data_IF_061991419878
#
_entry.id   IF_061991419878
#
_cell.length_a   1.000
_cell.length_b   1.000
_cell.length_c   1.000
_cell.angle_alpha   90.00
_cell.angle_beta   90.00
_cell.angle_gamma   90.00
#
_symmetry.space_group_name_H-M   'P 1'
#
loop_
_entity.id
_entity.type
_entity.pdbx_description
1 polymer ?
#
# COMPACT_ATOMS: atom_id res chain seq x y z
N UNK A 1 -13.94 -17.27 -30.09
CA UNK A 1 -12.65 -17.01 -30.95
C UNK A 1 -12.50 -15.33 -30.18
N UNK A 2 -11.09 -15.95 -30.04
CA UNK A 2 -10.23 -14.98 -28.92
C UNK A 2 -9.57 -14.10 -30.30
N UNK A 3 -9.77 -13.02 -30.64
CA UNK A 3 -8.53 -12.08 -30.96
C UNK A 3 -7.88 -10.96 -29.58
N UNK A 4 -7.12 -11.86 -29.04
CA UNK A 4 -6.27 -11.07 -28.90
C UNK A 4 -5.62 -10.02 -29.48
N UNK A 5 -6.08 -8.84 -28.79
CA UNK A 5 -5.67 -7.18 -29.32
C UNK A 5 -4.12 -7.22 -29.17
N UNK A 6 -2.89 -7.44 -29.50
CA UNK A 6 -1.46 -7.96 -28.97
C UNK A 6 -1.39 -6.06 -29.46
N UNK A 7 -1.11 -5.54 -28.75
CA UNK A 7 -0.77 -3.83 -28.86
C UNK A 7 0.90 -4.06 -28.30
N UNK A 8 1.76 -4.06 -29.65
CA UNK A 8 2.86 -3.67 -30.06
C UNK A 8 3.01 -2.19 -29.11
N UNK A 9 3.36 -1.44 -28.00
CA UNK A 9 4.25 -0.56 -28.27
C UNK A 9 5.73 -0.85 -28.28
N UNK A 10 6.71 -0.12 -29.33
CA UNK A 10 7.95 0.04 -28.97
C UNK A 10 8.88 0.04 -27.53
N UNK A 11 9.46 -0.39 -27.19
CA UNK A 11 10.16 -0.68 -25.69
C UNK A 11 10.97 0.63 -25.97
N UNK A 12 10.30 1.66 -24.73
CA UNK A 12 11.52 3.06 -24.42
C UNK A 12 12.03 2.43 -23.56
N UNK A 13 13.37 3.15 -23.46
CA UNK A 13 14.84 3.52 -22.94
C UNK A 13 14.69 3.03 -21.51
N UNK A 14 13.64 2.90 -20.48
CA UNK A 14 13.19 2.91 -19.40
C UNK A 14 12.79 1.06 -19.29
N UNK A 15 13.31 0.02 -20.22
CA UNK A 15 12.54 -1.05 -19.78
C UNK A 15 14.01 -1.80 -19.42
N UNK A 16 14.97 -1.19 -19.70
CA UNK A 16 16.74 -2.28 -19.01
C UNK A 16 16.70 -2.16 -17.82
N UNK A 17 16.12 -1.52 -16.98
CA UNK A 17 16.14 -1.49 -15.61
C UNK A 17 15.91 -3.43 -14.99
N UNK A 18 16.74 -3.43 -14.23
CA UNK A 18 16.86 -5.25 -14.05
C UNK A 18 16.41 -4.89 -12.13
N UNK A 19 16.56 -3.48 -11.45
CA UNK A 19 16.11 -3.25 -10.48
C UNK A 19 15.02 -3.65 -10.12
N UNK A 20 14.38 -3.44 -8.94
CA UNK A 20 12.75 -3.14 -8.24
C UNK A 20 12.50 -2.13 -8.91
N UNK A 21 10.78 -1.96 -9.52
CA UNK A 21 10.46 -1.18 -9.77
C UNK A 21 9.88 0.10 -8.79
N UNK A 22 10.21 0.31 -7.42
CA UNK A 22 9.79 0.77 -6.48
C UNK A 22 11.12 0.55 -4.92
N UNK A 23 12.18 1.31 -4.75
CA UNK A 23 12.87 1.10 -3.74
C UNK A 23 12.60 2.54 -2.89
N UNK A 24 12.50 2.08 -1.79
CA UNK A 24 12.40 2.97 -0.62
C UNK A 24 13.42 2.45 0.11
N UNK A 25 14.56 3.49 0.90
CA UNK A 25 15.81 4.01 1.84
C UNK A 25 15.54 4.51 2.77
N UNK A 26 15.00 4.07 3.72
CA UNK A 26 15.29 4.52 4.95
C UNK A 26 14.63 6.30 5.32
N UNK A 27 13.35 6.05 4.54
CA UNK A 27 12.53 7.09 4.73
C UNK A 27 11.66 7.39 6.13
N UNK A 28 12.03 8.46 6.34
CA UNK A 28 11.41 9.35 7.39
C UNK A 28 10.36 10.23 6.61
N UNK A 29 8.95 10.15 7.40
CA UNK A 29 8.09 11.55 7.58
C UNK A 29 7.69 11.93 8.92
N UNK A 30 8.35 13.04 9.27
CA UNK A 30 7.56 13.80 10.91
C UNK A 30 7.13 14.80 10.59
N UNK A 31 5.80 15.29 11.13
CA UNK A 31 5.03 16.39 10.96
C UNK A 31 5.54 17.14 12.55
N UNK A 32 5.57 18.57 12.32
CA UNK A 32 5.94 19.42 13.26
C UNK A 32 4.20 19.42 14.03
N UNK A 33 4.07 19.44 15.71
CA UNK A 33 3.38 19.71 16.16
C UNK A 33 3.53 20.92 16.92
N UNK A 34 2.59 22.16 16.51
CA UNK A 34 2.26 24.01 16.77
C UNK A 34 1.58 23.96 17.73
N UNK A 35 1.83 24.40 19.10
CA UNK A 35 0.94 25.05 19.94
C UNK A 35 1.15 26.36 19.72
N UNK A 36 0.10 27.04 20.25
CA UNK A 36 -0.16 28.82 20.13
C UNK A 36 -0.91 29.53 18.98
N UNK A 37 -1.88 29.89 19.03
CA UNK A 37 -3.25 30.41 18.07
C UNK A 37 -2.53 31.79 17.54
N UNK A 38 -1.44 32.58 17.95
CA UNK A 38 -0.67 33.70 17.26
C UNK A 38 0.46 33.95 17.16
N UNK A 39 1.36 32.75 18.25
CA UNK A 39 2.68 32.51 18.18
C UNK A 39 2.85 31.10 18.79
N UNK A 40 2.75 30.25 17.20
CA UNK A 40 3.22 28.89 16.83
C UNK A 40 4.38 28.52 17.26
N UNK A 41 4.62 27.99 18.28
CA UNK A 41 5.91 27.38 18.81
C UNK A 41 5.71 25.66 18.82
N UNK A 42 6.74 25.63 18.01
CA UNK A 42 7.24 24.13 18.05
C UNK A 42 7.47 23.36 18.93
N UNK A 43 6.44 22.38 19.37
CA UNK A 43 6.34 21.41 20.86
C UNK A 43 6.63 20.09 20.42
N UNK A 44 7.18 19.68 19.01
CA UNK A 44 7.36 18.53 19.05
C UNK A 44 6.93 18.09 17.86
N UNK A 45 7.71 16.65 17.36
CA UNK A 45 7.45 16.19 15.45
C UNK A 45 6.06 14.66 16.02
N UNK A 46 5.01 14.79 15.25
CA UNK A 46 4.52 12.93 14.96
C UNK A 46 5.49 12.87 13.88
N UNK A 47 6.23 11.45 14.52
CA UNK A 47 6.96 10.36 13.61
C UNK A 47 6.48 9.56 12.74
N UNK A 48 5.35 9.88 12.07
CA UNK A 48 4.52 9.12 11.16
C UNK A 48 5.21 7.94 10.34
N UNK A 49 6.63 8.40 10.30
CA UNK A 49 6.70 7.03 9.38
C UNK A 49 8.71 7.24 9.85
N UNK A 50 9.24 6.02 10.38
CA UNK A 50 10.46 6.54 11.23
C UNK A 50 11.54 5.50 10.78
N UNK A 51 12.15 5.68 9.33
CA UNK A 51 13.36 4.84 8.99
C UNK A 51 12.72 3.60 8.66
N UNK A 52 11.87 3.94 7.39
CA UNK A 52 11.65 2.14 6.75
C UNK A 52 12.43 2.00 5.14
N UNK A 53 12.20 0.79 5.19
CA UNK A 53 12.96 0.45 3.43
C UNK A 53 11.91 -0.18 3.20
N UNK A 54 11.62 -0.26 2.22
CA UNK A 54 10.50 -0.90 1.01
C UNK A 54 10.46 -1.03 -0.74
N UNK A 55 10.92 -2.27 -1.03
CA UNK A 55 11.28 -3.20 -2.31
C UNK A 55 10.56 -3.70 -2.77
N UNK A 56 9.91 -3.10 -3.80
CA UNK A 56 8.99 -3.70 -4.69
C UNK A 56 9.26 -3.90 -6.08
N UNK A 57 9.32 -5.37 -6.43
CA UNK A 57 9.58 -5.78 -7.65
C UNK A 57 8.30 -5.48 -8.36
N UNK A 58 8.82 -5.55 -9.91
CA UNK A 58 7.60 -6.16 -11.01
C UNK A 58 7.53 -6.59 -11.02
N UNK A 59 6.06 -6.81 -11.35
CA UNK A 59 4.61 -7.83 -10.92
C UNK A 59 4.50 -7.96 -9.52
N UNK A 60 4.81 -7.44 -8.46
CA UNK A 60 4.87 -7.97 -6.97
C UNK A 60 3.94 -7.20 -6.55
N UNK A 61 3.24 -7.79 -5.35
CA UNK A 61 2.29 -6.98 -4.35
C UNK A 61 3.28 -7.10 -2.77
N UNK A 62 3.79 -5.97 -2.63
CA UNK A 62 3.90 -5.70 -1.19
C UNK A 62 3.36 -5.01 -0.61
N UNK A 63 2.91 -5.81 0.84
CA UNK A 63 1.53 -5.48 1.65
C UNK A 63 1.88 -4.23 2.88
N UNK A 64 1.31 -3.45 3.61
CA UNK A 64 1.81 -2.91 4.80
C UNK A 64 0.39 -2.98 5.59
N UNK A 65 0.83 -3.85 6.21
CA UNK A 65 -0.38 -4.22 8.14
C UNK A 65 0.12 -4.34 9.22
N UNK A 66 -0.81 -3.31 10.05
CA UNK A 66 -0.75 -3.00 11.26
C UNK A 66 -1.53 -1.88 11.83
N UNK A 67 -1.86 -1.70 12.79
CA UNK A 67 -2.75 -1.24 13.38
C UNK A 67 -3.21 0.21 13.17
N UNK A 68 -4.48 0.88 13.12
CA UNK A 68 -4.56 2.46 12.48
C UNK A 68 -3.44 3.21 13.59
N UNK A 69 -3.20 3.99 12.35
CA UNK A 69 -2.27 5.16 12.53
C UNK A 69 -0.77 4.94 12.93
N UNK A 70 -0.37 3.79 12.64
CA UNK A 70 1.12 2.85 12.59
C UNK A 70 1.75 3.77 11.51
N UNK A 71 1.43 4.45 10.78
CA UNK A 71 2.13 5.34 9.54
C UNK A 71 1.69 4.61 8.19
N UNK A 72 0.89 3.73 7.88
CA UNK A 72 0.41 2.75 6.21
C UNK A 72 0.15 4.15 5.59
N UNK A 73 -0.87 4.98 5.60
CA UNK A 73 -1.00 5.88 4.77
C UNK A 73 -0.57 6.76 4.31
N UNK A 74 0.45 7.42 5.73
CA UNK A 74 1.55 8.42 5.36
C UNK A 74 2.98 7.93 4.53
N UNK A 75 3.08 6.50 4.47
CA UNK A 75 4.19 5.99 3.18
C UNK A 75 3.21 5.60 2.33
N UNK A 76 2.21 5.60 1.56
CA UNK A 76 1.56 5.35 0.74
C UNK A 76 1.52 6.59 -0.27
N UNK A 77 1.23 7.89 0.62
CA UNK A 77 1.36 9.61 0.40
C UNK A 77 2.59 9.77 -0.43
N UNK A 78 3.85 9.18 0.56
CA UNK A 78 5.23 9.89 0.10
C UNK A 78 5.50 8.73 -1.63
N UNK A 79 4.81 7.79 -1.48
CA UNK A 79 5.18 7.17 -2.89
C UNK A 79 3.85 7.78 -4.27
N UNK A 80 3.09 8.16 -3.86
CA UNK A 80 2.09 8.98 -5.11
C UNK A 80 2.78 10.75 -5.04
N UNK A 81 3.84 10.69 -4.25
CA UNK A 81 4.54 12.45 -4.46
C UNK A 81 3.56 13.70 -3.89
N UNK A 82 2.19 13.02 -2.88
CA UNK A 82 1.15 13.74 -2.49
C UNK A 82 2.07 14.22 -1.04
N UNK A 83 3.20 13.95 -0.29
CA UNK A 83 4.07 13.77 0.55
C UNK A 83 5.41 13.66 0.45
N UNK A 84 6.64 14.84 0.83
CA UNK A 84 7.80 14.72 0.74
C UNK A 84 8.52 13.62 1.67
N UNK A 85 9.09 12.68 1.74
CA UNK A 85 9.67 12.60 3.16
C UNK A 85 11.18 13.41 3.47
N UNK A 86 10.48 13.44 4.99
CA UNK A 86 11.86 14.25 5.73
C UNK A 86 13.15 13.84 5.33
N UNK A 87 13.38 12.37 6.23
CA UNK A 87 14.81 12.13 5.45
C UNK A 87 14.59 10.53 4.70
N UNK A 88 15.71 10.06 4.04
CA UNK A 88 15.56 8.98 3.07
C UNK A 88 14.89 9.29 1.92
N UNK A 89 15.41 8.23 0.66
CA UNK A 89 14.79 8.63 -0.61
C UNK A 89 13.54 7.34 -1.29
N UNK A 90 13.17 7.76 -1.74
CA UNK A 90 12.17 6.82 -2.77
C UNK A 90 12.46 6.92 -4.44
N UNK A 91 13.35 5.62 -4.99
CA UNK A 91 13.35 5.44 -6.15
C UNK A 91 11.89 4.85 -7.07
N UNK A 92 12.32 5.13 -8.07
CA UNK A 92 11.50 4.66 -9.26
C UNK A 92 12.45 4.49 -10.40
N UNK A 93 12.17 3.25 -10.97
CA UNK A 93 13.57 2.43 -11.75
C UNK A 93 14.42 3.15 -11.66
N UNK A 94 15.64 3.09 -10.25
CA UNK A 94 16.67 3.65 -10.25
C UNK A 94 17.09 4.84 -10.02
N UNK A 95 15.64 5.71 -10.21
CA UNK A 95 15.71 7.20 -10.40
C UNK A 95 14.69 7.74 -8.67
N UNK A 96 15.41 8.80 -8.29
CA UNK A 96 15.28 9.68 -7.05
C UNK A 96 13.99 10.49 -7.16
N UNK A 97 12.60 9.79 -7.29
CA UNK A 97 11.33 10.80 -7.43
C UNK A 97 11.51 12.21 -7.24
N UNK A 98 12.13 12.79 -5.77
CA UNK A 98 12.38 13.89 -5.65
C UNK A 98 13.16 15.09 -6.68
N UNK A 99 13.87 14.24 -7.06
CA UNK A 99 15.09 14.82 -8.49
C UNK A 99 14.49 14.58 -9.53
N UNK A 100 13.40 14.41 -9.84
CA UNK A 100 12.69 14.08 -11.31
C UNK A 100 12.37 15.49 -12.19
N UNK A 101 12.90 15.34 -13.18
CA UNK A 101 12.59 16.68 -14.08
C UNK A 101 10.55 16.59 -14.18
N UNK A 102 10.42 18.26 -14.63
CA UNK A 102 9.16 18.40 -15.06
C UNK A 102 8.53 17.16 -15.90
N UNK A 103 9.29 17.03 -16.74
CA UNK A 103 8.94 16.08 -18.14
C UNK A 103 8.83 14.19 -17.20
N UNK A 104 9.54 13.87 -16.63
CA UNK A 104 9.83 12.73 -15.34
C UNK A 104 8.52 12.48 -14.61
N UNK A 105 8.45 13.57 -14.08
CA UNK A 105 7.12 13.81 -12.96
C UNK A 105 5.63 13.60 -13.31
N UNK A 106 5.80 13.73 -14.49
CA UNK A 106 4.49 13.63 -15.31
C UNK A 106 4.25 12.44 -16.18
N UNK A 107 5.44 11.24 -16.24
CA UNK A 107 5.90 9.89 -16.82
C UNK A 107 5.48 9.34 -15.30
N UNK A 108 5.91 9.44 -14.25
CA UNK A 108 6.11 9.07 -12.81
C UNK A 108 4.27 9.04 -11.94
N UNK A 109 3.63 10.31 -12.50
CA UNK A 109 2.45 10.39 -12.23
C UNK A 109 1.49 9.38 -12.86
N UNK A 110 1.73 9.42 -14.05
CA UNK A 110 1.48 8.26 -15.28
C UNK A 110 1.19 6.75 -14.80
N UNK A 111 2.26 6.31 -14.27
CA UNK A 111 2.80 5.04 -13.96
C UNK A 111 2.40 4.67 -12.72
N UNK A 112 2.04 5.52 -11.53
CA UNK A 112 1.94 5.40 -10.11
C UNK A 112 0.43 5.87 -10.00
N UNK A 113 -0.15 5.16 -9.94
CA UNK A 113 -1.63 5.19 -9.57
C UNK A 113 -2.54 5.13 -8.08
N UNK A 114 -3.58 5.66 -7.69
CA UNK A 114 -3.56 5.39 -6.65
C UNK A 114 -5.65 4.37 -6.44
N UNK A 115 -6.10 3.50 -5.88
CA UNK A 115 -7.33 3.41 -5.66
C UNK A 115 -7.37 3.29 -4.05
N UNK A 116 -7.88 4.40 -3.51
CA UNK A 116 -8.41 4.21 -2.29
C UNK A 116 -9.90 4.18 -1.62
N UNK A 117 -9.98 3.93 -0.47
CA UNK A 117 -10.80 3.00 0.48
C UNK A 117 -12.44 3.13 0.29
N UNK A 118 -12.36 4.64 -0.23
CA UNK A 118 -13.86 4.58 -0.36
C UNK A 118 -13.84 5.68 -1.70
N UNK A 119 -14.68 4.88 -2.13
CA UNK A 119 -14.87 4.97 -3.87
C UNK A 119 -15.74 6.15 -4.06
N UNK A 120 -16.48 6.26 -2.93
CA UNK A 120 -17.50 7.62 -3.03
C UNK A 120 -16.37 8.91 -2.90
N UNK A 121 -15.87 9.14 -1.97
CA UNK A 121 -14.87 10.42 -2.21
C UNK A 121 -13.76 10.15 -3.16
N UNK A 122 -13.67 9.39 -3.82
CA UNK A 122 -12.53 9.04 -4.98
C UNK A 122 -13.15 9.54 -6.19
N UNK A 123 -14.58 9.71 -6.24
CA UNK A 123 -15.50 9.50 -7.80
C UNK A 123 -16.32 10.87 -7.66
N UNK A 124 -15.94 12.03 -8.22
CA UNK A 124 -17.04 13.30 -8.22
C UNK A 124 -18.17 12.95 -8.82
N UNK A 125 -19.75 13.37 -7.72
CA UNK A 125 -20.90 12.33 -7.81
C UNK A 125 -21.51 13.43 -9.12
N UNK A 126 -20.88 14.63 -9.86
CA UNK A 126 -21.33 15.46 -10.64
C UNK A 126 -20.41 14.76 -12.25
N UNK A 127 -20.09 14.14 -11.99
CA UNK A 127 -19.37 13.89 -13.02
C UNK A 127 -19.84 12.40 -13.78
N UNK A 128 -20.32 11.88 -14.96
CA UNK A 128 -20.40 10.84 -15.59
C UNK A 128 -19.21 9.74 -15.44
N UNK A 129 -19.47 8.52 -15.81
CA UNK A 129 -18.38 7.86 -15.41
C UNK A 129 -17.34 7.78 -16.79
N UNK A 130 -17.67 7.92 -17.77
CA UNK A 130 -17.08 8.38 -18.95
C UNK A 130 -16.17 9.44 -19.04
N UNK A 131 -16.46 10.54 -17.86
CA UNK A 131 -15.35 11.87 -18.04
C UNK A 131 -15.08 11.31 -17.16
N UNK A 132 -15.24 10.83 -15.40
CA UNK A 132 -14.26 10.31 -15.00
C UNK A 132 -12.69 9.27 -15.01
N UNK A 133 -13.06 8.59 -16.10
CA UNK A 133 -12.04 7.44 -16.69
C UNK A 133 -11.44 8.08 -17.64
N UNK A 134 -11.84 9.13 -18.44
CA UNK A 134 -11.33 10.09 -19.34
C UNK A 134 -9.92 10.89 -18.79
N UNK A 135 -10.78 11.84 -17.67
CA UNK A 135 -9.73 12.41 -16.91
C UNK A 135 -8.57 12.09 -16.83
N UNK A 136 -7.58 10.96 -16.69
CA UNK A 136 -6.05 10.42 -16.43
C UNK A 136 -5.88 10.30 -17.68
N UNK A 137 -6.62 10.02 -18.55
CA UNK A 137 -6.20 10.00 -20.25
C UNK A 137 -5.95 11.25 -20.72
N UNK A 138 -6.88 12.16 -20.98
CA UNK A 138 -6.90 13.30 -21.13
C UNK A 138 -5.48 14.19 -20.55
N UNK A 139 -4.99 13.87 -18.96
CA UNK A 139 -4.30 14.42 -18.76
C UNK A 139 -3.02 14.06 -18.82
N UNK A 140 -2.46 13.12 -18.83
CA UNK A 140 -1.20 12.17 -19.43
C UNK A 140 -1.26 11.92 -20.81
N UNK A 141 -2.01 12.13 -22.00
CA UNK A 141 -1.91 11.21 -22.95
C UNK A 141 -2.92 12.26 -24.03
N UNK A 142 -2.24 12.71 -25.39
CA UNK A 142 -2.61 13.16 -26.13
C UNK A 142 -3.50 12.38 -27.09
N UNK A 143 -4.66 12.33 -26.84
CA UNK A 143 -5.38 11.45 -27.79
C UNK A 143 -6.94 11.96 -28.37
N UNK A 144 -7.18 11.71 -29.58
CA UNK A 144 -8.48 12.13 -30.38
C UNK A 144 -9.49 12.06 -29.40
N UNK A 145 -11.06 11.92 -29.37
CA UNK A 145 -12.12 12.23 -28.55
C UNK A 145 -12.36 10.74 -28.91
N UNK A 146 -12.32 10.36 -30.06
CA UNK A 146 -12.71 9.34 -30.55
C UNK A 146 -12.13 8.18 -29.87
N UNK A 147 -10.56 8.11 -29.83
CA UNK A 147 -9.66 7.06 -29.28
C UNK A 147 -10.10 7.19 -27.40
N UNK A 148 -10.38 8.37 -26.95
CA UNK A 148 -10.69 8.57 -25.62
C UNK A 148 -11.88 7.32 -25.40
N UNK A 149 -13.17 7.70 -26.08
CA UNK A 149 -14.10 7.18 -25.84
C UNK A 149 -14.18 5.04 -25.93
N UNK A 150 -13.28 4.86 -27.09
CA UNK A 150 -13.15 3.30 -26.93
C UNK A 150 -12.48 2.77 -26.24
N UNK A 151 -11.39 3.86 -25.81
CA UNK A 151 -10.55 3.36 -24.14
C UNK A 151 -11.56 2.89 -23.18
N UNK A 152 -11.78 4.14 -23.05
CA UNK A 152 -13.46 4.37 -21.95
C UNK A 152 -14.11 2.74 -21.48
N UNK A 153 -14.54 2.75 -23.08
CA UNK A 153 -15.22 1.44 -23.22
C UNK A 153 -14.51 0.08 -22.84
N UNK A 154 -13.32 -0.24 -23.01
CA UNK A 154 -12.66 -1.00 -22.88
C UNK A 154 -11.91 -1.79 -21.50
N UNK A 155 -12.01 -0.33 -20.67
CA UNK A 155 -11.71 -0.48 -19.64
C UNK A 155 -12.67 -0.89 -18.53
N UNK A 156 -13.55 -0.09 -19.35
CA UNK A 156 -14.93 -0.85 -18.33
C UNK A 156 -15.18 -1.95 -18.47
N UNK A 157 -14.97 -2.80 -20.11
CA UNK A 157 -15.37 -4.68 -19.90
C UNK A 157 -14.12 -4.92 -19.13
N UNK A 158 -13.18 -4.18 -19.72
CA UNK A 158 -11.73 -4.47 -18.34
C UNK A 158 -12.21 -5.15 -16.81
N UNK A 159 -12.82 -4.30 -16.65
CA UNK A 159 -13.39 -4.75 -14.87
C UNK A 159 -14.34 -5.21 -14.60
N UNK A 160 -15.19 -5.45 -15.49
CA UNK A 160 -16.65 -6.14 -16.12
C UNK A 160 -18.00 -5.72 -15.81
N UNK A 161 -17.34 -4.51 -16.72
CA UNK A 161 -18.80 -3.11 -16.57
C UNK A 161 -19.21 -3.30 -17.92
N UNK A 162 -20.06 -2.75 -18.06
CA UNK A 162 -20.53 -3.18 -19.88
C UNK A 162 -20.15 -1.52 -20.31
N UNK A 163 -20.19 -1.21 -21.72
CA UNK A 163 -19.96 -0.02 -22.24
C UNK A 163 -21.18 0.86 -21.73
N UNK A 164 -22.54 0.63 -21.54
CA UNK A 164 -23.53 1.55 -21.87
C UNK A 164 -23.70 1.86 -20.36
N UNK A 165 -22.54 1.85 -19.23
CA UNK A 165 -22.67 2.15 -17.77
C UNK A 165 -21.69 3.52 -18.36
N UNK A 166 -21.25 3.94 -18.84
CA UNK A 166 -19.99 4.74 -18.96
C UNK A 166 -20.97 6.41 -19.35
N UNK A 167 -22.25 6.68 -19.55
CA UNK A 167 -23.23 7.85 -19.79
C UNK A 167 -23.87 7.96 -18.27
N UNK A 168 -23.71 6.96 -17.24
CA UNK A 168 -24.54 6.84 -15.45
C UNK A 168 -23.49 8.02 -15.19
N UNK A 169 -23.94 8.19 -13.71
CA UNK A 169 -23.29 8.80 -12.60
C UNK A 169 -23.19 8.03 -11.25
N UNK A 170 -22.09 7.85 -10.69
CA UNK A 170 -21.82 7.27 -9.48
C UNK A 170 -22.43 6.80 -8.32
N UNK A 171 -23.44 7.98 -8.29
CA UNK A 171 -24.82 7.40 -7.68
C UNK A 171 -25.47 6.33 -8.08
N UNK A 172 -25.64 5.88 -9.34
CA UNK A 172 -26.53 5.20 -10.32
C UNK A 172 -26.11 3.65 -9.84
N UNK A 173 -24.77 3.09 -8.85
CA UNK A 173 -24.14 2.51 -9.06
C UNK A 173 -23.93 1.50 -7.67
N UNK A 174 -24.13 0.28 -7.32
CA UNK A 174 -23.69 -0.45 -6.57
C UNK A 174 -22.08 0.42 -5.79
N UNK A 175 -21.72 -0.66 -4.48
CA UNK A 175 -20.26 -0.07 -4.14
C UNK A 175 -19.61 -0.83 -4.71
N UNK A 176 -19.66 -2.40 -5.00
CA UNK A 176 -18.53 -3.10 -5.76
C UNK A 176 -18.37 -2.45 -7.57
N UNK A 177 -19.50 -1.89 -7.87
CA UNK A 177 -19.65 -1.36 -9.02
C UNK A 177 -18.71 0.01 -9.19
N UNK A 178 -18.67 0.82 -8.12
CA UNK A 178 -18.38 1.97 -7.92
C UNK A 178 -16.85 1.48 -7.64
N UNK A 179 -16.50 0.67 -6.74
CA UNK A 179 -15.03 0.22 -7.15
C UNK A 179 -14.11 -0.18 -8.19
N UNK A 180 -15.13 -0.85 -8.78
CA UNK A 180 -14.49 -1.04 -10.16
C UNK A 180 -14.59 0.06 -11.12
N UNK A 181 -15.31 1.34 -11.63
CA UNK A 181 -15.38 2.64 -11.53
C UNK A 181 -13.69 2.98 -11.23
N UNK A 182 -13.31 3.29 -10.20
CA UNK A 182 -12.06 4.20 -9.34
C UNK A 182 -10.70 2.96 -9.76
N UNK A 183 -10.95 1.60 -9.97
CA UNK A 183 -9.82 0.77 -10.71
C UNK A 183 -9.77 1.11 -12.00
N UNK A 184 -11.13 1.20 -12.68
CA UNK A 184 -10.69 1.65 -14.21
C UNK A 184 -10.20 2.56 -14.85
N UNK A 185 -10.62 3.96 -13.53
CA UNK A 185 -9.85 4.88 -13.40
C UNK A 185 -8.42 4.70 -13.39
N UNK A 186 -8.04 4.59 -12.68
CA UNK A 186 -6.54 4.18 -11.86
C UNK A 186 -5.92 3.06 -13.39
N UNK A 187 -6.13 2.46 -13.59
CA UNK A 187 -6.10 1.73 -14.90
C UNK A 187 -5.88 2.66 -16.04
N UNK A 188 -6.27 3.43 -16.53
CA UNK A 188 -6.63 4.58 -17.89
C UNK A 188 -5.09 4.72 -18.17
N UNK A 189 -4.35 4.95 -17.16
CA UNK A 189 -2.67 5.38 -17.77
C UNK A 189 -1.30 4.41 -18.59
N UNK A 190 -2.50 3.23 -17.86
CA UNK A 190 -1.68 1.96 -18.45
C UNK A 190 -0.44 2.07 -16.74
N UNK A 191 -0.99 2.23 -15.49
CA UNK A 191 0.37 1.90 -14.69
C UNK A 191 0.75 1.56 -14.74
N UNK A 192 2.23 0.89 -13.96
CA UNK A 192 3.17 0.64 -13.53
C UNK A 192 2.80 -0.28 -12.30
N UNK A 193 2.84 0.41 -11.31
CA UNK A 193 2.14 0.74 -9.74
C UNK A 193 0.70 1.19 -9.66
N UNK A 194 0.27 0.25 -8.94
CA UNK A 194 -1.16 0.82 -7.93
C UNK A 194 -0.61 0.92 -6.69
N UNK A 195 -1.31 1.71 -6.04
CA UNK A 195 -1.10 1.90 -4.69
C UNK A 195 -2.77 1.80 -4.10
N UNK A 196 -3.13 0.12 -3.38
CA UNK A 196 -4.23 0.16 -3.11
C UNK A 196 -4.22 0.15 -1.27
N UNK A 197 -5.05 1.27 -1.18
CA UNK A 197 -5.17 2.19 0.55
C UNK A 197 -6.50 1.34 0.89
N UNK A 198 -6.53 0.31 1.44
CA UNK A 198 -7.76 -0.20 1.80
C UNK A 198 -9.06 -0.87 0.84
N UNK A 199 -8.58 -1.10 -0.15
CA UNK A 199 -9.52 -1.15 -1.60
C UNK A 199 -10.89 -2.06 -1.56
N UNK A 200 -11.15 -2.37 -0.62
CA UNK A 200 -12.00 -3.66 -0.58
C UNK A 200 -12.88 -3.60 1.31
N UNK A 201 -11.98 -2.64 1.71
CA UNK A 201 -12.94 -2.47 3.55
C UNK A 201 -14.45 -2.14 3.38
N UNK A 202 -14.80 -1.32 2.88
CA UNK A 202 -16.21 -0.51 2.95
C UNK A 202 -17.16 -1.68 2.23
N UNK A 203 -16.95 -3.01 1.34
CA UNK A 203 -17.65 -4.21 0.83
C UNK A 203 -17.88 -5.08 1.22
N UNK A 204 -18.99 -5.64 0.84
CA UNK A 204 -19.28 -7.31 1.60
C UNK A 204 -18.53 -8.19 1.11
N UNK A 205 -18.40 -9.46 1.74
CA UNK A 205 -17.83 -10.35 1.44
C UNK A 205 -17.31 -11.08 -0.02
N UNK A 206 -18.76 -10.91 0.22
CA UNK A 206 -18.48 -11.83 -1.94
C UNK A 206 -18.04 -11.01 -2.70
N UNK A 207 -18.68 -9.37 -2.25
CA UNK A 207 -18.01 -8.35 -3.35
C UNK A 207 -16.20 -8.43 -3.33
N UNK A 208 -16.06 -8.77 -1.76
CA UNK A 208 -14.67 -8.05 -1.80
C UNK A 208 -13.66 -8.91 -2.41
N UNK A 209 -13.93 -10.29 -2.42
CA UNK A 209 -13.31 -11.86 -3.30
C UNK A 209 -13.93 -11.37 -4.75
N UNK A 210 -14.86 -11.01 -5.24
CA UNK A 210 -14.72 -10.07 -6.22
C UNK A 210 -13.80 -9.59 -7.22
N UNK A 211 -13.26 -8.62 -6.47
CA UNK A 211 -13.03 -7.00 -6.47
C UNK A 211 -10.79 -7.71 -5.90
N UNK A 212 -11.15 -8.91 -5.42
CA UNK A 212 -9.40 -9.35 -4.73
C UNK A 212 -9.15 -9.70 -6.47
N UNK A 213 -10.42 -11.04 -6.60
CA UNK A 213 -9.76 -11.70 -7.74
C UNK A 213 -9.72 -10.86 -9.28
N UNK A 214 -10.36 -9.67 -9.34
CA UNK A 214 -9.93 -8.81 -9.97
C UNK A 214 -8.60 -8.45 -10.33
N UNK A 215 -7.86 -7.83 -9.26
CA UNK A 215 -6.80 -7.53 -9.36
C UNK A 215 -5.80 -7.85 -9.30
N UNK A 216 -6.02 -9.27 -9.05
CA UNK A 216 -5.07 -10.15 -9.28
C UNK A 216 -5.15 -10.80 -10.62
N UNK A 217 -6.43 -10.85 -11.66
CA UNK A 217 -6.25 -10.87 -13.02
C UNK A 217 -5.59 -9.61 -13.39
N UNK A 218 -5.86 -8.75 -13.06
CA UNK A 218 -4.95 -7.23 -13.68
C UNK A 218 -3.65 -7.24 -13.70
N UNK A 219 -3.65 -7.70 -12.36
CA UNK A 219 -1.52 -7.93 -12.08
C UNK A 219 -1.02 -9.17 -13.10
N UNK A 220 -2.06 -10.24 -13.70
CA UNK A 220 -1.16 -11.20 -14.71
C UNK A 220 -1.17 -10.72 -16.03
N UNK A 221 -2.26 -10.00 -16.10
CA UNK A 221 -2.38 -9.77 -17.29
C UNK A 221 -2.32 -8.44 -18.00
N UNK A 222 -1.55 -7.43 -17.11
CA UNK A 222 -1.10 -6.17 -17.17
C UNK A 222 0.67 -6.04 -16.36
N UNK A 223 1.05 -6.99 -15.94
CA UNK A 223 1.92 -6.92 -15.54
C UNK A 223 2.11 -6.04 -14.20
N UNK A 224 1.01 -5.45 -13.28
CA UNK A 224 0.88 -4.34 -12.19
C UNK A 224 1.63 -5.11 -11.13
N UNK A 225 2.58 -3.79 -10.71
CA UNK A 225 2.74 -4.12 -8.94
C UNK A 225 1.75 -3.68 -8.25
N UNK A 226 1.80 -3.75 -6.86
CA UNK A 226 0.77 -3.28 -5.85
C UNK A 226 1.90 -3.07 -4.89
N UNK A 227 1.42 -1.85 -4.26
CA UNK A 227 1.59 -1.73 -2.32
C UNK A 227 0.23 -1.58 -1.68
N UNK A 228 0.04 -2.63 -1.38
CA UNK A 228 -1.47 -2.72 -0.52
C UNK A 228 -1.10 -2.56 0.81
N UNK A 229 -2.42 -1.45 1.02
CA UNK A 229 -2.59 -1.07 2.69
C UNK A 229 -4.01 -2.22 3.14
N UNK A 230 -4.19 -2.73 3.72
CA UNK A 230 -4.95 -3.83 4.62
C UNK A 230 -4.72 -3.69 6.04
N UNK A 231 -5.66 -3.30 6.73
CA UNK A 231 -6.44 -4.48 8.09
C UNK A 231 -6.57 -6.12 7.93
N UNK A 232 -7.37 -6.36 6.83
CA UNK A 232 -7.97 -7.97 6.77
C UNK A 232 -6.21 -8.68 6.50
N UNK A 233 -6.47 -9.57 7.16
CA UNK A 233 -5.30 -10.33 7.16
C UNK A 233 -5.56 -11.63 5.76
N UNK A 234 -6.74 -12.21 5.81
CA UNK A 234 -6.98 -12.81 5.10
C UNK A 234 -6.69 -12.23 3.08
N UNK A 235 -6.82 -10.68 3.34
CA UNK A 235 -7.09 -10.27 1.93
C UNK A 235 -5.22 -10.15 1.70
N UNK A 236 -4.18 -9.75 2.64
CA UNK A 236 -3.06 -9.71 2.51
C UNK A 236 -2.63 -11.32 2.50
N UNK A 237 -2.94 -12.18 2.95
CA UNK A 237 -2.43 -13.55 2.83
C UNK A 237 -3.02 -13.69 1.20
N UNK A 238 -3.83 -13.68 0.31
CA UNK A 238 -4.18 -14.16 -0.79
C UNK A 238 -3.62 -13.22 -1.77
N UNK A 239 -3.31 -11.59 -1.51
CA UNK A 239 -2.91 -10.42 -2.50
C UNK A 239 -1.12 -10.70 -2.57
N UNK A 240 -0.75 -10.88 -1.67
CA UNK A 240 0.78 -10.85 -1.14
C UNK A 240 1.81 -11.48 -1.61
N UNK A 241 2.65 -11.01 -2.33
CA UNK A 241 4.57 -11.68 -2.51
C UNK A 241 4.99 -11.28 -1.50
N UNK A 242 5.02 -10.11 -0.64
CA UNK A 242 6.09 -10.12 0.32
C UNK A 242 4.65 -8.93 1.56
N UNK A 243 4.84 -9.21 2.80
CA UNK A 243 4.26 -8.30 3.89
C UNK A 243 5.30 -7.95 4.46
N UNK A 244 5.00 -6.23 4.75
CA UNK A 244 5.58 -5.68 5.96
C UNK A 244 4.40 -5.27 6.69
N UNK A 245 5.06 -5.86 8.38
CA UNK A 245 4.30 -5.23 9.44
C UNK A 245 4.91 -4.58 10.18
N UNK A 246 4.02 -3.28 10.18
CA UNK A 246 4.37 -1.91 10.52
C UNK A 246 3.85 -1.72 11.66
N UNK A 247 4.65 -0.77 13.19
CA UNK A 247 4.04 -0.50 14.13
C UNK A 247 4.90 0.74 14.98
N UNK A 248 4.52 1.96 14.94
CA UNK A 248 5.20 3.27 15.22
C UNK A 248 5.43 3.96 14.16
N UNK A 249 5.42 4.00 13.07
CA UNK A 249 5.98 4.47 11.86
C UNK A 249 7.16 3.12 11.70
N UNK A 250 7.18 1.96 12.13
CA UNK A 250 8.57 1.10 11.89
C UNK A 250 8.44 -0.02 11.56
N UNK A 251 8.37 -0.82 11.02
CA UNK A 251 8.55 -1.63 9.88
C UNK A 251 9.68 -2.95 11.34
N UNK A 252 8.33 -3.56 11.84
CA UNK A 252 9.32 -5.01 12.99
C UNK A 252 9.40 -6.25 12.30
N UNK A 253 8.59 -6.21 11.22
CA UNK A 253 8.99 -7.78 11.09
C UNK A 253 8.50 -7.82 9.76
N UNK A 254 9.19 -8.58 8.40
CA UNK A 254 8.89 -8.54 6.97
C UNK A 254 9.34 -9.68 6.47
N UNK A 255 8.80 -10.39 5.63
CA UNK A 255 8.52 -11.74 4.94
C UNK A 255 7.41 -11.81 3.63
N UNK A 256 7.94 -13.19 2.89
CA UNK A 256 6.75 -13.81 2.67
C UNK A 256 5.60 -14.03 3.67
N UNK A 257 4.59 -14.05 2.85
CA UNK A 257 3.19 -14.05 3.43
C UNK A 257 2.99 -15.55 4.05
N UNK A 258 3.60 -16.61 3.99
CA UNK A 258 3.50 -18.43 4.41
C UNK A 258 4.38 -18.02 5.34
N UNK A 259 5.38 -17.59 5.52
CA UNK A 259 6.32 -16.99 6.53
C UNK A 259 5.83 -16.58 7.95
N UNK A 260 5.41 -15.36 7.77
CA UNK A 260 4.77 -14.06 8.88
C UNK A 260 3.38 -14.60 9.38
N UNK A 261 2.06 -15.87 8.52
CA UNK A 261 1.15 -16.68 9.18
C UNK A 261 1.64 -17.45 9.66
N UNK A 262 2.39 -18.37 9.56
CA UNK A 262 2.39 -19.56 9.91
C UNK A 262 3.71 -19.40 11.44
N UNK A 263 4.33 -18.88 11.24
CA UNK A 263 5.70 -18.57 11.89
C UNK A 263 6.18 -17.08 12.19
N UNK A 264 4.89 -16.37 12.25
CA UNK A 264 5.56 -14.73 13.15
C UNK A 264 6.70 -14.67 14.38
N UNK A 265 7.61 -14.06 14.01
CA UNK A 265 8.77 -13.89 14.78
C UNK A 265 8.07 -12.52 16.33
N UNK A 266 8.46 -11.74 15.24
CA UNK A 266 7.38 -10.42 16.76
C UNK A 266 6.45 -10.36 17.18
N UNK A 267 6.60 -10.43 18.46
CA UNK A 267 5.22 -10.59 19.91
C UNK A 267 4.28 -9.53 19.15
N UNK A 268 4.67 -8.50 18.88
CA UNK A 268 3.01 -7.79 18.25
C UNK A 268 2.29 -8.34 16.50
N UNK A 269 3.11 -8.93 15.66
CA UNK A 269 3.01 -9.72 14.95
C UNK A 269 2.39 -10.72 15.41
N UNK A 270 2.66 -11.78 16.36
CA UNK A 270 1.69 -12.66 16.92
C UNK A 270 0.32 -12.57 17.54
N UNK A 271 0.67 -11.03 17.70
CA UNK A 271 -0.97 -10.74 18.51
C UNK A 271 -1.50 -10.41 16.84
N UNK A 272 -1.06 -9.55 16.40
CA UNK A 272 -1.70 -9.37 15.35
C UNK A 272 -2.53 -10.14 14.57
N UNK A 273 -1.88 -11.57 14.31
CA UNK A 273 -2.53 -12.71 13.69
C UNK A 273 -3.25 -13.58 15.08
N UNK A 274 -2.94 -13.57 15.85
CA UNK A 274 -3.94 -13.94 16.75
C UNK A 274 -5.65 -13.42 16.94
N UNK A 275 -5.65 -12.40 16.91
CA UNK A 275 -6.73 -11.24 16.98
C UNK A 275 -7.61 -11.03 15.49
N UNK A 276 -6.75 -12.16 14.60
CA UNK A 276 -7.66 -12.33 13.50
C UNK A 276 -8.41 -13.35 13.47
N UNK A 277 -9.84 -13.31 13.04
CA UNK A 277 -10.70 -14.70 13.15
C UNK A 277 -10.25 -15.85 12.28
N UNK A 278 -10.17 -16.96 13.01
CA UNK A 278 -9.36 -18.12 12.60
C UNK A 278 -10.70 -18.53 11.43
N UNK A 279 -9.81 -19.06 10.18
CA UNK A 279 -10.68 -19.15 9.11
C UNK A 279 -11.57 -21.09 8.84
N UNK A 280 -11.35 -21.74 10.34
CA UNK A 280 -11.64 -22.14 10.63
C UNK A 280 -12.54 -22.43 12.87
N UNK A 281 -13.77 -21.90 12.35
CA UNK A 281 -14.35 -21.84 13.94
C UNK A 281 -14.02 -22.89 15.22
N UNK A 282 -13.41 -24.15 14.55
CA UNK A 282 -12.79 -25.16 15.74
C UNK A 282 -11.77 -24.99 15.60
N UNK A 283 -10.65 -24.56 15.52
CA UNK A 283 -9.59 -23.60 15.63
C UNK A 283 -9.80 -22.55 16.90
N UNK A 284 -9.43 -23.22 17.94
CA UNK A 284 -9.43 -22.55 19.04
C UNK A 284 -8.05 -22.04 19.43
N UNK A 285 -7.39 -20.96 18.74
CA UNK A 285 -6.28 -20.11 18.81
C UNK A 285 -6.56 -19.41 20.42
N UNK A 286 -5.64 -19.73 21.05
CA UNK A 286 -5.79 -18.40 22.43
C UNK A 286 -5.34 -17.22 21.40
N UNK A 287 -5.94 -16.03 22.20
CA UNK A 287 -6.43 -14.89 21.67
C UNK A 287 -4.72 -14.16 22.52
N UNK A 288 -4.05 -13.56 21.55
CA UNK A 288 -2.72 -12.75 22.76
C UNK A 288 -3.72 -11.33 22.96
N UNK A 289 -4.02 -10.20 23.81
CA UNK A 289 -4.65 -9.52 24.44
C UNK A 289 -3.79 -8.81 24.85
N UNK A 290 -3.41 -7.55 23.58
CA UNK A 290 -2.19 -6.35 24.17
C UNK A 290 -3.31 -5.70 25.22
N UNK A 291 -1.70 -5.60 25.87
CA UNK A 291 -2.20 -4.51 27.04
C UNK A 291 -2.03 -3.40 26.96
N UNK A 292 -2.72 -2.33 27.46
CA UNK A 292 -2.29 -1.08 27.14
C UNK A 292 -2.39 -0.51 26.19
N UNK A 293 -2.55 1.25 25.76
CA UNK A 293 -3.10 1.89 24.60
C UNK A 293 -1.67 2.16 23.50
N UNK A 294 -2.14 2.14 22.13
CA UNK A 294 -1.28 2.83 21.47
C UNK A 294 -0.35 3.50 21.76
N UNK A 295 0.96 3.68 22.04
CA UNK A 295 1.68 4.91 22.61
C UNK A 295 1.55 5.91 21.28
N UNK A 296 2.16 7.42 22.26
CA UNK A 296 1.84 8.52 21.28
C UNK A 296 3.18 8.66 19.90
N UNK A 297 2.84 8.90 18.48
CA UNK A 297 4.13 8.82 18.12
C UNK A 297 4.62 10.15 18.01
N UNK A 298 4.19 11.28 18.57
CA UNK A 298 4.72 12.44 19.19
C UNK A 298 6.25 12.45 20.04
N UNK A 299 6.06 11.23 21.01
CA UNK A 299 6.91 10.76 22.13
C UNK A 299 7.21 9.09 22.11
N UNK A 300 7.39 8.53 21.53
CA UNK A 300 7.46 7.37 20.77
C UNK A 300 7.77 6.43 22.22
N UNK A 301 8.17 5.65 22.86
CA UNK A 301 8.79 4.85 24.01
C UNK A 301 10.47 5.02 23.04
N UNK A 302 11.48 4.91 23.89
CA UNK A 302 12.83 4.54 23.99
C UNK A 302 12.96 3.38 23.56
N UNK A 303 14.12 2.82 23.02
CA UNK A 303 14.39 1.51 22.56
C UNK A 303 13.50 0.83 21.70
N UNK A 304 13.02 -0.14 22.17
CA UNK A 304 11.83 -1.16 21.14
C UNK A 304 10.69 -0.31 21.58
N UNK A 305 9.60 0.42 20.18
CA UNK A 305 8.43 1.17 20.86
C UNK A 305 7.17 0.00 20.57
N UNK A 306 7.39 -1.40 20.92
CA UNK A 306 6.51 -1.91 21.38
C UNK A 306 6.63 -2.62 22.74
N UNK A 307 8.18 -2.55 23.50
CA UNK A 307 8.29 -2.76 24.65
C UNK A 307 7.24 -2.70 25.63
N UNK A 308 6.59 -1.53 25.63
CA UNK A 308 5.41 -1.25 26.67
C UNK A 308 4.17 -1.78 26.38
N UNK A 309 3.88 -2.65 25.30
CA UNK A 309 3.07 -3.44 25.20
C UNK A 309 3.34 -5.10 25.08
N UNK A 310 4.36 -5.52 25.22
CA UNK A 310 4.98 -6.40 25.05
C UNK A 310 5.03 -7.96 25.71
N UNK A 311 3.91 -8.86 25.70
CA UNK A 311 4.30 -9.41 26.52
C UNK A 311 4.98 -10.41 26.85
N UNK A 312 6.60 -10.13 26.12
CA UNK A 312 7.53 -10.36 26.32
C UNK A 312 9.16 -9.63 26.32
N UNK A 313 8.63 -8.59 26.84
CA UNK A 313 9.60 -7.70 27.22
C UNK A 313 10.82 -7.99 27.95
N UNK A 314 11.83 -8.03 28.10
CA UNK A 314 13.25 -7.48 28.45
C UNK A 314 13.39 -6.51 29.05
N UNK A 315 14.89 -6.14 29.75
CA UNK A 315 15.12 -4.73 30.19
C UNK A 315 15.70 -4.09 29.25
N UNK A 316 16.50 -4.66 28.13
CA UNK A 316 17.15 -3.57 27.37
C UNK A 316 15.93 -3.60 26.44
N UNK A 317 15.06 -3.56 26.36
CA UNK A 317 13.82 -3.72 25.68
C UNK A 317 13.86 -2.21 25.26
N UNK A 318 14.12 -1.46 26.75
CA UNK A 318 13.09 -0.05 27.05
C UNK A 318 14.85 0.93 26.61
N UNK A 319 16.23 -0.09 26.72
CA UNK A 319 17.31 1.21 26.21
C UNK A 319 17.74 1.57 24.64
N UNK A 320 17.68 0.11 24.15
CA UNK A 320 17.98 0.12 22.25
C UNK A 320 16.90 -0.28 21.48
N UNK A 321 17.10 0.05 20.34
CA UNK A 321 16.02 -0.42 19.13
C UNK A 321 16.74 -1.97 18.90
N UNK A 322 16.04 -2.71 18.51
CA UNK A 322 16.47 -3.59 17.81
C UNK A 322 17.00 -3.80 16.54
N UNK A 323 18.62 -4.27 16.22
CA UNK A 323 18.32 -4.34 14.88
C UNK A 323 17.82 -5.33 14.06
N UNK A 324 17.86 -5.21 13.03
CA UNK A 324 17.28 -6.26 11.86
C UNK A 324 17.35 -7.23 11.78
N UNK A 325 17.15 -8.44 11.92
CA UNK A 325 17.91 -9.47 12.04
C UNK A 325 17.10 -10.99 10.99
N UNK A 326 17.97 -11.25 10.03
CA UNK A 326 17.76 -12.45 9.12
C UNK A 326 16.84 -13.59 10.08
N UNK A 327 16.01 -14.03 10.28
CA UNK A 327 15.56 -14.93 11.37
C UNK A 327 14.86 -16.35 10.08
N UNK A 328 14.87 -16.00 9.14
CA UNK A 328 14.70 -17.19 8.13
C UNK A 328 14.87 -16.72 6.75
N UNK A 329 14.47 -17.69 5.27
CA UNK A 329 14.77 -17.11 3.92
C UNK A 329 13.99 -16.00 3.79
N UNK A 330 14.23 -14.93 3.64
CA UNK A 330 13.45 -13.24 3.19
C UNK A 330 12.77 -12.90 4.31
N UNK A 331 12.90 -14.09 5.58
CA UNK A 331 12.12 -13.36 6.64
C UNK A 331 12.75 -12.68 7.71
N UNK A 332 12.48 -11.41 8.01
CA UNK A 332 13.24 -10.51 8.99
C UNK A 332 12.34 -9.91 10.03
N UNK A 333 13.25 -9.91 11.31
CA UNK A 333 12.44 -9.39 12.31
C UNK A 333 13.53 -7.86 13.23
N UNK A 334 12.93 -7.48 14.15
CA UNK A 334 13.50 -6.23 14.75
C UNK A 334 12.91 -6.29 15.77
N UNK A 335 13.23 -7.28 16.58
CA UNK A 335 13.45 -7.96 18.26
C UNK A 335 14.56 -8.55 18.89
N UNK A 336 14.74 -7.93 19.99
CA UNK A 336 15.41 -8.96 21.11
C UNK A 336 15.60 -10.12 20.88
N UNK A 337 14.40 -10.68 21.14
CA UNK A 337 14.68 -12.13 21.17
C UNK A 337 15.13 -13.25 19.85
N UNK A 338 15.87 -12.26 19.15
CA UNK A 338 16.77 -13.05 17.80
C UNK A 338 17.90 -11.98 18.20
N UNK A 339 18.55 -11.41 18.91
CA UNK A 339 19.80 -11.33 19.05
C UNK A 339 20.55 -12.08 19.85
N UNK A 340 21.25 -13.25 19.10
CA UNK A 340 22.08 -13.95 19.41
C UNK A 340 23.02 -13.45 20.72
N UNK A 341 22.94 -13.04 21.42
CA UNK A 341 24.67 -13.52 22.60
C UNK A 341 25.13 -13.78 21.88
N UNK A 342 25.88 -13.06 20.69
CA UNK A 342 27.34 -13.64 20.84
C UNK A 342 28.23 -14.20 21.88
N UNK A 343 28.27 -15.26 22.57
CA UNK A 343 29.24 -15.37 23.84
C UNK A 343 30.11 -16.03 22.42
#
# INVERSE_FOLDING_TARGET
VNTRATINAEPTASEYYDGPLINAEGIKKYYPVTQGMILRKNVGYVKAVDGISISIPKGETYSLVGESGCGKTTTSRMFLMVEKPTEGVVYFRGKDIQRLTRSEKAEYRSSVQAVFQDPWSSLNPRMRVDSLIAEPLITHQKLSKIEVKRRVHELLETVGLRSFHSERYPHEFSGGQRQRIAIARALSTRPSLMVLDEPVSALDVSIRAQILNLLKQLQTDFGLSYLLIAHNLATVRYMSHKVGVMYLGRIVEEGKPASIFSDPKHPYTKALISAALPANPTNNREEIVLRGEVPSPINPPSGCTFHTRCPMVMDHCSEEYPERRIVGEGHVTSCHLYTTNAN
#
